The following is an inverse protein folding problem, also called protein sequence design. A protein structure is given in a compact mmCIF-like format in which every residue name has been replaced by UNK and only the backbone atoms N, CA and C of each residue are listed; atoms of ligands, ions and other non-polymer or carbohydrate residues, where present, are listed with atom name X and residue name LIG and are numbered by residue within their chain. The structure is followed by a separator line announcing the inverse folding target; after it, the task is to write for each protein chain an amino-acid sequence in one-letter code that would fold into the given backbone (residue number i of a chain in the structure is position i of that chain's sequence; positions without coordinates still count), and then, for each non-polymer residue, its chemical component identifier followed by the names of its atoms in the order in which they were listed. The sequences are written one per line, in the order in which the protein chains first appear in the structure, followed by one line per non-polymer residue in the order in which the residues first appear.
data_IF_478323908507
#
_entry.id   IF_478323908507
#
_cell.length_a   1.000
_cell.length_b   1.000
_cell.length_c   1.000
_cell.angle_alpha   90.00
_cell.angle_beta   90.00
_cell.angle_gamma   90.00
#
_symmetry.space_group_name_H-M   'P 1'
#
loop_
_entity.id
_entity.type
_entity.pdbx_description
1 polymer ?
#
# COMPACT_ATOMS: atom_id res chain seq x y z
N UNK A 1 -16.58 27.34 -50.18
CA UNK A 1 -17.05 28.52 -49.50
C UNK A 1 -16.38 29.68 -49.19
N UNK A 2 -16.45 30.60 -48.99
CA UNK A 2 -15.42 31.87 -48.84
C UNK A 2 -15.09 31.74 -46.70
N UNK A 3 -14.27 31.79 -46.66
CA UNK A 3 -13.70 31.91 -45.12
C UNK A 3 -14.59 32.82 -44.44
N UNK A 4 -14.59 33.82 -45.46
CA UNK A 4 -15.21 35.16 -44.57
C UNK A 4 -16.90 34.64 -44.26
N UNK A 5 -17.39 34.23 -45.17
CA UNK A 5 -19.20 33.46 -44.85
C UNK A 5 -19.11 32.73 -43.71
N UNK A 6 -18.09 31.96 -43.51
CA UNK A 6 -18.26 31.23 -42.47
C UNK A 6 -18.04 31.48 -41.31
N UNK A 7 -17.33 32.95 -41.09
CA UNK A 7 -16.76 33.85 -40.22
C UNK A 7 -17.72 34.34 -40.10
N UNK A 8 -18.65 35.10 -40.82
CA UNK A 8 -20.31 36.04 -40.20
C UNK A 8 -21.03 34.90 -40.28
N UNK A 9 -21.29 34.13 -40.74
CA UNK A 9 -22.61 33.14 -39.97
C UNK A 9 -21.83 32.15 -39.11
N UNK A 10 -20.86 32.22 -38.23
CA UNK A 10 -20.48 31.04 -36.55
C UNK A 10 -20.28 32.57 -35.52
N UNK A 11 -20.25 33.66 -36.34
CA UNK A 11 -19.36 34.56 -35.05
C UNK A 11 -21.03 35.30 -34.33
N UNK A 12 -21.95 34.93 -34.44
CA UNK A 12 -23.14 35.50 -33.78
C UNK A 12 -23.42 34.16 -32.63
N UNK A 13 -23.02 32.95 -32.91
CA UNK A 13 -22.86 31.67 -32.40
C UNK A 13 -21.77 31.67 -31.71
N UNK A 14 -21.02 31.89 -31.25
CA UNK A 14 -19.70 32.21 -31.35
C UNK A 14 -19.30 31.07 -29.14
N UNK A 15 -20.62 31.79 -28.36
CA UNK A 15 -20.44 31.28 -27.77
C UNK A 15 -20.50 29.73 -27.40
N UNK A 16 -21.65 28.90 -28.41
CA UNK A 16 -21.73 27.41 -28.34
C UNK A 16 -20.45 27.05 -28.61
N UNK A 17 -19.16 27.45 -29.28
CA UNK A 17 -18.08 27.06 -29.69
C UNK A 17 -17.29 26.60 -28.79
N UNK A 18 -18.05 25.47 -27.67
CA UNK A 18 -17.31 24.59 -26.47
C UNK A 18 -16.17 23.46 -26.98
N UNK A 19 -16.91 22.44 -27.05
CA UNK A 19 -16.51 21.24 -27.70
C UNK A 19 -17.01 20.89 -28.84
N UNK A 20 -16.47 20.08 -29.98
CA UNK A 20 -17.08 19.56 -31.12
C UNK A 20 -18.01 19.12 -31.11
N UNK A 21 -18.13 18.15 -30.02
CA UNK A 21 -19.83 17.05 -30.04
C UNK A 21 -20.50 18.05 -29.39
N UNK A 22 -20.62 19.60 -29.11
CA UNK A 22 -21.61 20.05 -28.39
C UNK A 22 -22.05 21.32 -29.92
N UNK A 23 -20.70 21.87 -30.29
CA UNK A 23 -21.24 22.57 -31.68
C UNK A 23 -22.05 21.41 -32.56
N UNK A 24 -21.64 20.34 -32.81
CA UNK A 24 -22.18 19.67 -33.75
C UNK A 24 -23.99 19.55 -33.42
N UNK A 25 -24.00 19.41 -32.15
CA UNK A 25 -25.54 19.01 -31.43
C UNK A 25 -26.24 20.35 -31.94
N UNK A 26 -25.74 21.90 -31.57
CA UNK A 26 -26.25 22.87 -31.60
C UNK A 26 -26.21 23.27 -33.19
N UNK A 27 -25.53 22.80 -34.40
CA UNK A 27 -25.41 23.27 -35.51
C UNK A 27 -26.41 23.08 -35.87
N UNK A 28 -26.36 21.43 -35.68
CA UNK A 28 -28.05 20.89 -36.49
C UNK A 28 -28.66 21.15 -36.27
N UNK A 29 -29.16 21.67 -34.71
CA UNK A 29 -30.84 22.92 -34.81
C UNK A 29 -30.64 23.87 -35.46
N UNK A 30 -29.83 24.50 -35.75
CA UNK A 30 -29.89 26.10 -35.92
C UNK A 30 -29.31 26.27 -37.52
N UNK A 31 -29.44 25.08 -38.41
CA UNK A 31 -28.78 24.60 -39.76
C UNK A 31 -27.38 25.40 -40.19
N UNK A 32 -26.32 25.21 -38.91
CA UNK A 32 -25.31 25.82 -39.44
C UNK A 32 -24.06 24.82 -39.59
N UNK A 33 -22.93 25.31 -40.25
CA UNK A 33 -21.58 24.33 -40.84
C UNK A 33 -21.53 23.33 -39.46
N UNK A 34 -21.50 22.15 -39.93
CA UNK A 34 -20.82 20.99 -38.83
C UNK A 34 -18.95 21.09 -38.33
N UNK A 35 -18.51 20.97 -37.18
CA UNK A 35 -17.09 20.98 -37.04
C UNK A 35 -16.47 20.44 -37.81
N UNK A 36 -16.96 19.53 -38.58
CA UNK A 36 -15.76 19.14 -39.48
C UNK A 36 -16.09 19.88 -41.09
N UNK A 37 -17.25 20.74 -41.41
CA UNK A 37 -16.87 21.97 -42.20
C UNK A 37 -15.61 22.82 -41.46
N UNK A 38 -16.23 23.54 -40.45
CA UNK A 38 -15.20 24.75 -39.71
C UNK A 38 -13.85 23.94 -40.26
N UNK A 39 -12.89 22.65 -39.20
CA UNK A 39 -12.34 22.15 -39.33
C UNK A 39 -11.50 21.49 -40.79
N UNK A 40 -11.85 21.92 -41.83
CA UNK A 40 -11.78 21.73 -43.00
C UNK A 40 -11.39 23.13 -43.38
N UNK A 41 -12.11 24.17 -43.02
CA UNK A 41 -11.40 25.65 -43.47
C UNK A 41 -10.99 26.42 -42.81
N UNK A 42 -10.33 25.62 -41.42
CA UNK A 42 -9.88 26.79 -40.17
C UNK A 42 -8.51 25.67 -39.91
N UNK A 43 -8.80 24.67 -40.53
CA UNK A 43 -7.40 23.52 -40.18
C UNK A 43 -7.96 22.47 -39.03
N UNK A 44 -7.69 23.14 -37.80
CA UNK A 44 -7.63 22.17 -36.23
C UNK A 44 -9.03 23.04 -35.32
N UNK A 45 -9.48 21.97 -34.47
CA UNK A 45 -10.54 22.73 -33.71
C UNK A 45 -10.04 23.75 -33.09
N UNK A 46 -9.33 23.68 -32.78
CA UNK A 46 -8.26 25.17 -31.59
C UNK A 46 -7.95 26.16 -32.57
N UNK A 47 -7.44 25.79 -33.93
CA UNK A 47 -7.64 27.06 -34.92
C UNK A 47 -8.69 27.89 -35.24
N UNK A 48 -10.13 27.23 -35.21
CA UNK A 48 -11.50 27.89 -35.08
C UNK A 48 -11.28 28.16 -33.79
N UNK A 49 -11.36 28.08 -32.99
CA UNK A 49 -11.64 29.19 -31.83
C UNK A 49 -10.64 30.08 -31.57
N UNK A 50 -9.35 29.28 -32.23
CA UNK A 50 -8.17 30.70 -32.01
C UNK A 50 -8.70 31.83 -32.93
N UNK A 51 -9.27 31.77 -34.46
CA UNK A 51 -10.11 32.50 -34.82
C UNK A 51 -11.21 33.68 -34.83
N UNK A 52 -12.35 32.94 -33.57
CA UNK A 52 -13.18 33.30 -33.00
C UNK A 52 -12.67 34.34 -31.45
N UNK A 53 -11.24 33.95 -31.36
CA UNK A 53 -10.87 35.11 -30.07
C UNK A 53 -11.19 34.05 -28.50
N UNK A 54 -11.44 32.46 -29.26
CA UNK A 54 -12.03 31.48 -28.26
C UNK A 54 -10.92 30.72 -27.30
N UNK A 55 -9.65 31.02 -27.83
CA UNK A 55 -8.80 29.88 -27.54
C UNK A 55 -8.36 30.34 -25.99
N UNK A 56 -8.29 29.76 -25.12
CA UNK A 56 -7.82 29.88 -23.93
C UNK A 56 -6.20 29.38 -23.84
N UNK A 57 -5.41 30.37 -23.99
CA UNK A 57 -3.77 30.06 -24.10
C UNK A 57 -3.25 28.85 -23.18
N UNK A 58 -3.26 27.61 -23.78
CA UNK A 58 -2.66 26.72 -22.35
C UNK A 58 -0.93 27.19 -23.13
N UNK A 59 -0.59 27.94 -21.91
CA UNK A 59 0.73 28.27 -22.09
C UNK A 59 1.48 26.42 -22.36
N UNK A 60 2.02 26.56 -23.13
CA UNK A 60 2.93 25.25 -23.75
C UNK A 60 4.39 24.67 -22.67
N UNK A 61 5.06 25.25 -21.72
CA UNK A 61 6.07 24.64 -20.64
C UNK A 61 6.02 26.17 -19.77
N UNK A 62 6.26 25.51 -18.58
CA UNK A 62 7.01 26.51 -17.67
C UNK A 62 8.19 26.23 -17.11
N UNK A 63 8.84 27.03 -17.23
CA UNK A 63 10.48 26.72 -17.14
C UNK A 63 10.44 26.66 -15.60
N UNK A 64 11.58 26.42 -15.36
CA UNK A 64 12.17 25.93 -14.09
C UNK A 64 11.98 27.27 -12.99
N UNK A 65 12.07 28.42 -13.77
CA UNK A 65 12.26 29.52 -12.90
C UNK A 65 11.24 30.27 -12.34
N UNK A 66 10.16 30.32 -13.89
CA UNK A 66 8.84 30.35 -13.59
C UNK A 66 7.90 29.79 -12.67
N UNK A 67 8.61 28.28 -12.33
CA UNK A 67 7.67 27.36 -11.14
C UNK A 67 8.39 27.89 -9.61
N UNK A 68 9.66 28.47 -9.78
CA UNK A 68 10.46 28.53 -8.89
C UNK A 68 9.94 30.10 -8.27
N UNK A 69 9.54 30.83 -9.32
CA UNK A 69 8.72 32.16 -8.65
C UNK A 69 7.04 32.26 -8.49
N UNK A 70 6.61 31.42 -9.04
CA UNK A 70 5.40 31.09 -8.44
C UNK A 70 5.33 30.52 -7.18
N UNK A 71 5.95 29.51 -7.40
CA UNK A 71 5.87 29.25 -5.84
C UNK A 71 6.69 29.61 -4.49
N UNK A 72 7.71 30.85 -5.01
CA UNK A 72 8.19 31.94 -4.20
C UNK A 72 6.70 32.61 -3.12
N UNK A 73 6.22 33.38 -4.47
CA UNK A 73 5.25 34.09 -4.46
C UNK A 73 4.34 33.64 -3.39
N UNK A 74 3.87 32.50 -3.83
CA UNK A 74 2.45 31.70 -3.06
C UNK A 74 3.05 30.69 -1.92
N UNK A 75 4.14 30.94 -1.20
CA UNK A 75 4.40 30.62 0.21
C UNK A 75 4.15 29.94 0.92
N UNK A 76 2.92 30.49 1.09
CA UNK A 76 2.22 30.63 2.48
C UNK A 76 1.31 29.44 2.09
N UNK A 77 1.26 28.87 0.45
CA UNK A 77 0.04 28.25 0.28
C UNK A 77 0.90 26.73 -0.35
N UNK A 78 1.87 26.80 -0.45
CA UNK A 78 3.22 26.12 -0.61
C UNK A 78 3.38 24.81 0.25
N UNK A 79 1.97 24.37 1.06
CA UNK A 79 2.62 23.28 2.21
C UNK A 79 2.45 22.28 1.88
N UNK A 80 1.18 21.62 1.22
CA UNK A 80 0.98 20.34 1.11
C UNK A 80 0.81 20.24 -0.64
N UNK A 81 0.61 18.42 -0.83
CA UNK A 81 0.36 18.67 -2.47
C UNK A 81 -1.02 19.03 -3.02
N UNK A 82 -2.01 18.10 -1.77
CA UNK A 82 -3.37 18.50 -1.78
C UNK A 82 -3.96 20.11 -1.68
N UNK A 83 -3.23 20.99 -0.58
CA UNK A 83 -3.59 22.40 -0.59
C UNK A 83 -3.24 23.50 -1.61
N UNK A 84 -2.04 23.00 -2.28
CA UNK A 84 -1.49 23.56 -3.26
C UNK A 84 -2.39 23.40 -4.72
N UNK A 85 -2.77 22.30 -4.95
CA UNK A 85 -3.70 21.99 -6.22
C UNK A 85 -4.56 22.48 -6.08
N UNK A 86 -5.60 22.94 -5.23
CA UNK A 86 -6.96 23.26 -4.88
C UNK A 86 -6.49 24.82 -4.54
N UNK A 87 -5.57 25.42 -4.73
CA UNK A 87 -5.25 26.61 -4.82
C UNK A 87 -4.85 27.13 -6.27
N UNK A 88 -3.87 26.25 -6.15
CA UNK A 88 -3.65 26.52 -7.95
C UNK A 88 -4.58 26.35 -8.97
N UNK A 89 -5.92 25.29 -8.58
CA UNK A 89 -6.80 25.47 -9.95
C UNK A 89 -7.86 26.38 -9.54
N UNK A 90 -8.05 27.21 -8.61
CA UNK A 90 -8.31 28.40 -8.48
C UNK A 90 -7.89 29.47 -9.10
N UNK A 91 -6.78 29.57 -9.20
CA UNK A 91 -5.73 30.83 -9.10
C UNK A 91 -5.18 30.27 -11.02
N UNK A 92 -5.05 29.36 -11.69
CA UNK A 92 -4.97 29.32 -12.47
C UNK A 92 -3.18 28.88 -12.86
N UNK A 93 -2.79 28.64 -11.83
CA UNK A 93 -1.36 28.36 -11.35
C UNK A 93 -1.09 26.52 -12.30
N UNK A 94 0.17 26.23 -12.35
CA UNK A 94 0.93 24.94 -12.34
C UNK A 94 0.19 24.24 -10.81
N UNK A 95 -0.60 22.82 -11.30
CA UNK A 95 -0.43 22.03 -10.45
C UNK A 95 0.47 21.59 -9.67
N UNK A 96 0.88 20.85 -8.56
CA UNK A 96 1.89 19.92 -7.67
C UNK A 96 2.14 18.99 -8.95
N UNK A 97 1.82 18.37 -9.90
CA UNK A 97 2.19 17.44 -10.61
C UNK A 97 3.26 18.21 -11.74
N UNK A 98 3.00 19.38 -11.94
CA UNK A 98 4.31 20.23 -13.01
C UNK A 98 5.37 20.37 -11.96
N UNK A 99 5.24 20.67 -10.73
CA UNK A 99 6.48 21.26 -10.16
C UNK A 99 7.33 19.67 -9.33
N UNK A 100 6.28 18.29 -9.71
CA UNK A 100 7.43 17.18 -9.36
C UNK A 100 7.98 16.53 -10.30
N UNK A 101 7.49 16.72 -11.56
CA UNK A 101 7.94 16.60 -13.24
C UNK A 101 9.02 17.48 -13.07
N UNK A 102 9.24 18.74 -13.15
CA UNK A 102 10.22 19.69 -12.85
C UNK A 102 11.74 19.52 -12.08
N UNK A 103 11.02 18.93 -10.89
CA UNK A 103 12.13 19.05 -9.91
C UNK A 103 12.06 17.41 -8.93
N UNK A 104 11.80 16.59 -9.58
CA UNK A 104 11.71 15.14 -9.60
C UNK A 104 10.63 14.56 -8.03
N UNK A 105 10.56 15.70 -6.92
CA UNK A 105 9.94 15.50 -6.35
C UNK A 105 9.31 16.44 -5.69
N UNK A 106 7.99 16.43 -4.74
CA UNK A 106 7.59 17.66 -3.94
C UNK A 106 8.32 17.56 -2.74
N UNK A 107 9.22 17.11 -2.13
CA UNK A 107 9.95 17.54 -1.13
C UNK A 107 11.25 18.04 -1.90
N UNK A 108 11.68 18.45 -2.93
CA UNK A 108 12.80 19.02 -3.56
C UNK A 108 12.27 20.27 -4.35
N UNK A 109 10.93 20.08 -4.66
CA UNK A 109 9.97 21.71 -5.26
C UNK A 109 10.10 22.29 -3.99
N UNK A 110 9.95 22.32 -2.82
CA UNK A 110 10.11 22.93 -1.33
C UNK A 110 11.52 22.88 -0.83
N UNK A 111 12.47 22.60 -1.17
CA UNK A 111 13.80 22.92 -1.51
C UNK A 111 14.10 23.98 -2.14
N UNK A 112 13.77 23.68 -3.41
CA UNK A 112 14.23 24.98 -4.16
C UNK A 112 13.70 26.37 -3.92
N UNK A 113 12.61 26.39 -3.11
CA UNK A 113 11.93 27.78 -2.52
C UNK A 113 12.43 27.82 -1.07
N UNK A 114 13.50 27.49 -0.59
CA UNK A 114 13.63 27.47 0.95
C UNK A 114 12.41 27.30 1.78
N UNK A 115 11.87 26.54 1.85
CA UNK A 115 10.89 25.55 2.70
C UNK A 115 11.64 23.86 3.33
N UNK A 116 12.38 24.02 4.34
CA UNK A 116 12.82 23.06 4.77
C UNK A 116 11.58 21.76 5.11
N UNK A 117 12.22 20.82 4.30
CA UNK A 117 10.98 19.67 5.34
C UNK A 117 11.00 19.34 6.20
N UNK A 118 9.36 19.33 7.07
CA UNK A 118 9.71 18.82 8.59
C UNK A 118 10.34 17.96 8.04
N UNK A 119 11.32 17.92 9.08
CA UNK A 119 11.82 16.46 9.47
C UNK A 119 11.19 15.06 10.26
N UNK A 120 11.31 14.35 9.15
CA UNK A 120 10.26 13.20 9.55
C UNK A 120 10.60 12.60 10.83
N UNK A 121 9.53 13.00 12.02
CA UNK A 121 9.87 12.79 13.62
C UNK A 121 11.15 11.21 13.52
N UNK A 122 11.87 11.15 13.82
CA UNK A 122 13.14 9.78 13.92
C UNK A 122 12.02 9.16 15.01
N UNK A 123 12.38 7.85 14.45
CA UNK A 123 11.47 6.38 15.14
C UNK A 123 12.11 6.98 16.72
N UNK A 124 11.03 7.26 17.35
CA UNK A 124 11.00 7.19 18.50
C UNK A 124 12.38 6.44 19.55
N UNK A 125 12.40 5.41 19.02
CA UNK A 125 12.82 4.41 19.75
C UNK A 125 14.38 3.79 18.52
N UNK A 126 15.60 3.62 18.90
CA UNK A 126 16.36 3.04 18.80
C UNK A 126 16.44 2.14 18.69
N UNK A 127 17.61 1.21 17.83
CA UNK A 127 17.07 -0.37 17.54
C UNK A 127 18.20 -0.63 19.21
N UNK A 128 18.74 -0.27 19.99
CA UNK A 128 19.34 -0.05 20.99
C UNK A 128 17.93 -0.14 22.17
N UNK A 129 17.34 1.05 22.49
CA UNK A 129 16.28 0.98 22.78
C UNK A 129 15.44 -0.29 23.21
N UNK A 130 15.05 -0.50 21.66
CA UNK A 130 14.29 -1.75 21.95
C UNK A 130 15.32 -3.00 22.58
N UNK A 131 16.01 -3.24 21.95
CA UNK A 131 16.87 -4.61 22.68
C UNK A 131 16.85 -4.69 24.16
N UNK A 132 17.24 -3.56 24.86
CA UNK A 132 17.20 -3.55 26.15
C UNK A 132 15.44 -3.99 26.67
N UNK A 133 14.48 -3.01 26.58
CA UNK A 133 13.63 -2.95 26.47
C UNK A 133 13.07 -4.49 26.84
N UNK A 134 13.18 -4.93 25.60
CA UNK A 134 13.00 -6.57 25.37
C UNK A 134 13.66 -7.32 26.19
N UNK A 135 14.91 -7.32 26.88
CA UNK A 135 15.80 -8.03 27.51
C UNK A 135 14.87 -7.84 29.00
N UNK A 136 14.70 -6.75 29.13
CA UNK A 136 14.48 -6.22 31.06
C UNK A 136 12.65 -7.00 30.71
N UNK A 137 12.13 -7.07 29.70
CA UNK A 137 10.48 -8.05 29.90
C UNK A 137 10.49 -8.68 29.37
N UNK A 138 11.35 -9.87 28.95
CA UNK A 138 11.84 -11.33 28.09
C UNK A 138 10.63 -11.87 28.87
N UNK A 139 10.75 -12.22 30.29
CA UNK A 139 9.50 -13.08 30.64
C UNK A 139 8.14 -12.74 30.78
N UNK A 140 7.89 -11.39 30.22
CA UNK A 140 6.62 -11.15 29.78
C UNK A 140 5.63 -11.39 28.67
N UNK A 141 6.66 -11.24 27.71
CA UNK A 141 6.43 -11.38 26.37
C UNK A 141 6.20 -12.79 26.22
N UNK A 142 4.90 -13.61 26.02
CA UNK A 142 3.85 -14.51 25.75
C UNK A 142 3.67 -14.87 24.27
N UNK A 143 2.95 -13.92 23.56
CA UNK A 143 2.99 -14.04 22.62
C UNK A 143 2.15 -12.14 21.82
N UNK A 144 2.10 -11.94 20.70
CA UNK A 144 2.42 -10.38 19.86
C UNK A 144 1.14 -9.83 20.26
N UNK A 145 -0.19 -10.51 20.34
CA UNK A 145 -1.44 -9.81 21.34
C UNK A 145 -1.17 -9.60 22.54
N UNK A 146 -0.22 -10.66 23.28
CA UNK A 146 -0.46 -9.89 24.85
C UNK A 146 0.84 -8.83 25.29
N UNK A 147 1.80 -9.39 24.65
CA UNK A 147 2.84 -8.12 24.13
C UNK A 147 1.77 -7.02 24.12
N UNK A 148 1.64 -6.47 22.66
CA UNK A 148 0.60 -5.55 22.20
C UNK A 148 0.08 -5.17 24.05
N UNK A 149 -0.52 -5.57 24.36
CA UNK A 149 -1.79 -5.29 25.89
C UNK A 149 -0.80 -5.11 26.64
N UNK A 150 0.39 -5.67 27.48
CA UNK A 150 1.37 -5.42 28.69
C UNK A 150 1.99 -4.25 28.05
N UNK A 151 2.82 -3.41 26.64
CA UNK A 151 3.19 -2.96 26.14
C UNK A 151 2.08 -1.66 26.57
N UNK A 152 1.25 -1.58 25.96
CA UNK A 152 0.07 -0.53 26.31
C UNK A 152 -0.11 -0.14 27.76
N UNK A 153 -0.13 -1.32 28.81
CA UNK A 153 0.01 -0.72 30.11
C UNK A 153 1.13 0.23 30.93
N UNK A 154 2.35 -0.71 30.13
CA UNK A 154 3.54 -0.13 30.77
C UNK A 154 4.44 0.98 29.72
N UNK A 155 3.89 1.39 28.77
CA UNK A 155 3.91 2.85 28.05
C UNK A 155 5.20 2.13 26.88
N UNK A 156 5.03 0.89 26.69
CA UNK A 156 6.58 0.23 25.97
C UNK A 156 6.20 0.45 24.36
N UNK A 157 7.01 0.18 23.78
CA UNK A 157 6.73 0.10 22.30
C UNK A 157 5.98 -1.37 22.10
N UNK A 158 5.25 -1.18 21.05
CA UNK A 158 4.25 -1.73 20.37
C UNK A 158 5.12 -2.75 19.91
N UNK A 159 4.54 -4.26 19.44
CA UNK A 159 4.62 -5.13 18.19
C UNK A 159 5.39 -4.55 17.58
N UNK A 160 4.62 -3.83 16.45
CA UNK A 160 4.63 -2.76 15.35
C UNK A 160 5.80 -1.92 15.25
N UNK A 161 6.14 -1.58 16.43
CA UNK A 161 7.43 -0.56 16.44
C UNK A 161 8.59 -1.99 16.73
N UNK A 162 8.50 -3.17 17.21
CA UNK A 162 9.84 -3.99 17.62
C UNK A 162 9.64 -4.37 15.83
N UNK A 163 8.86 -4.86 15.23
CA UNK A 163 8.95 -5.04 13.64
C UNK A 163 9.47 -4.36 12.94
N UNK A 164 9.29 -3.28 13.37
CA UNK A 164 10.48 -1.91 12.21
C UNK A 164 12.51 -1.99 12.44
N UNK A 165 12.72 -2.39 13.55
CA UNK A 165 13.90 -2.87 14.26
C UNK A 165 14.23 -4.53 14.19
N UNK A 166 13.59 -5.32 14.12
CA UNK A 166 13.97 -7.18 14.71
C UNK A 166 12.88 -7.50 13.47
N UNK A 167 13.30 -8.92 12.98
CA UNK A 167 12.48 -9.86 12.79
C UNK A 167 11.76 -10.54 13.75
N UNK A 168 10.91 -11.38 13.32
CA UNK A 168 10.26 -11.89 14.17
C UNK A 168 11.58 -13.28 15.39
N UNK A 169 12.20 -13.80 14.61
CA UNK A 169 12.93 -14.87 14.64
C UNK A 169 14.37 -14.09 15.73
N UNK A 170 14.84 -13.10 15.55
CA UNK A 170 15.56 -12.13 16.72
C UNK A 170 13.99 -11.08 17.68
N UNK A 171 13.49 -11.15 17.60
CA UNK A 171 12.62 -11.00 18.97
C UNK A 171 12.78 -11.96 19.70
N UNK A 172 12.36 -13.34 19.13
CA UNK A 172 12.68 -14.62 19.98
C UNK A 172 13.84 -14.63 20.86
N UNK A 173 14.85 -15.16 19.68
CA UNK A 173 16.29 -14.69 20.30
C UNK A 173 16.85 -13.46 21.65
N UNK A 174 16.25 -12.58 21.85
CA UNK A 174 16.36 -11.61 22.93
C UNK A 174 15.33 -12.11 23.94
N UNK A 175 14.10 -12.59 23.73
CA UNK A 175 13.57 -12.89 24.46
C UNK A 175 13.73 -14.23 25.16
N UNK A 176 14.76 -15.18 24.60
CA UNK A 176 15.02 -16.68 24.89
C UNK A 176 14.07 -16.81 24.61
N UNK A 177 12.92 -17.15 23.53
CA UNK A 177 11.71 -18.05 23.40
C UNK A 177 11.88 -18.66 22.14
N UNK A 178 11.67 -20.50 22.39
CA UNK A 178 11.44 -20.65 21.02
C UNK A 178 10.46 -20.38 20.20
N UNK A 179 10.69 -21.21 19.12
CA UNK A 179 9.61 -20.62 17.90
C UNK A 179 8.34 -21.58 18.12
N UNK A 180 7.26 -21.35 17.85
CA UNK A 180 6.66 -22.49 18.28
C UNK A 180 5.71 -22.02 16.73
N UNK A 181 5.88 -23.18 16.29
CA UNK A 181 5.38 -23.73 14.79
C UNK A 181 4.07 -23.99 14.92
N UNK A 182 3.25 -23.06 14.53
CA UNK A 182 2.18 -23.55 13.80
C UNK A 182 1.48 -24.70 12.81
N UNK A 183 2.27 -26.12 13.77
CA UNK A 183 2.47 -27.20 12.75
C UNK A 183 0.87 -27.40 12.14
N UNK A 184 0.59 -27.90 10.89
CA UNK A 184 -0.76 -27.95 10.63
C UNK A 184 -1.33 -29.48 10.66
N UNK A 185 -2.40 -29.89 10.09
CA UNK A 185 -2.21 -31.35 10.58
C UNK A 185 -2.00 -32.71 9.67
N UNK A 186 -1.37 -32.07 8.80
CA UNK A 186 -0.27 -32.67 8.39
C UNK A 186 0.90 -32.66 8.15
N UNK A 187 1.77 -31.89 9.12
CA UNK A 187 2.50 -31.84 9.87
C UNK A 187 2.90 -32.96 11.18
N UNK A 188 1.51 -32.68 11.88
CA UNK A 188 1.43 -33.72 13.26
C UNK A 188 1.34 -35.28 12.82
N UNK A 189 0.73 -35.48 11.40
CA UNK A 189 0.55 -37.24 10.59
C UNK A 189 2.44 -37.56 10.46
N UNK A 190 2.95 -36.26 9.47
CA UNK A 190 4.01 -36.64 9.06
C UNK A 190 5.19 -36.85 10.12
N UNK A 191 5.03 -36.30 11.49
CA UNK A 191 5.67 -36.22 12.91
C UNK A 191 5.69 -37.78 13.17
N UNK A 192 4.28 -38.09 13.28
CA UNK A 192 3.94 -39.46 13.70
C UNK A 192 4.04 -40.41 12.61
N UNK A 193 4.14 -40.64 11.92
CA UNK A 193 4.84 -41.28 10.63
C UNK A 193 5.85 -41.37 10.88
N UNK A 194 6.99 -40.55 11.02
CA UNK A 194 8.02 -41.19 11.23
C UNK A 194 8.64 -41.40 12.69
N UNK A 195 7.89 -41.32 13.52
CA UNK A 195 8.00 -42.01 14.69
C UNK A 195 6.84 -42.90 15.21
N UNK A 196 6.17 -43.88 14.23
CA UNK A 196 5.29 -45.06 13.85
C UNK A 196 5.20 -46.16 14.90
N UNK A 197 6.84 -46.19 14.98
CA UNK A 197 6.86 -47.60 16.06
C UNK A 197 6.85 -47.13 17.72
N UNK A 198 6.65 -45.91 17.97
CA UNK A 198 6.60 -45.36 18.89
C UNK A 198 4.63 -44.83 19.49
N UNK A 199 4.83 -43.83 18.15
CA UNK A 199 3.15 -43.23 17.93
C UNK A 199 1.95 -44.25 18.72
N UNK A 200 1.95 -45.58 17.68
CA UNK A 200 0.89 -46.18 17.02
C UNK A 200 0.52 -47.07 18.59
N UNK A 201 1.59 -47.07 19.32
CA UNK A 201 1.34 -48.31 20.45
C UNK A 201 1.43 -47.18 21.91
N UNK A 202 1.89 -45.98 21.73
CA UNK A 202 1.76 -45.00 22.97
C UNK A 202 0.47 -44.63 23.63
N UNK A 203 0.16 -44.61 25.15
CA UNK A 203 -0.23 -43.79 25.91
C UNK A 203 -0.04 -42.36 25.41
N UNK A 204 -0.68 -41.71 25.75
CA UNK A 204 -1.18 -39.76 25.63
C UNK A 204 0.16 -39.73 26.62
N UNK A 205 0.44 -40.25 28.17
CA UNK A 205 1.72 -40.03 28.59
C UNK A 205 3.14 -40.83 27.77
N UNK A 206 2.98 -41.74 27.37
CA UNK A 206 4.09 -42.49 26.79
C UNK A 206 4.51 -42.07 25.93
N UNK A 207 3.68 -40.73 24.97
CA UNK A 207 4.05 -40.28 23.93
C UNK A 207 5.01 -38.96 24.42
N UNK A 208 3.71 -38.06 25.69
CA UNK A 208 4.55 -37.05 25.91
C UNK A 208 5.98 -36.76 26.66
N UNK A 209 5.91 -38.15 27.48
CA UNK A 209 7.70 -38.07 28.14
C UNK A 209 8.76 -38.28 26.57
N UNK A 210 8.56 -39.43 25.38
CA UNK A 210 8.92 -39.54 24.45
C UNK A 210 9.39 -38.39 23.38
N UNK A 211 8.01 -37.42 23.45
CA UNK A 211 8.02 -36.41 22.56
C UNK A 211 9.13 -35.41 23.21
N UNK A 212 8.91 -35.25 24.81
CA UNK A 212 9.62 -34.34 25.32
C UNK A 212 10.98 -34.67 25.25
N UNK A 213 11.81 -35.91 25.24
CA UNK A 213 13.02 -36.32 25.26
C UNK A 213 13.76 -35.62 23.08
N UNK A 214 12.78 -35.60 22.79
CA UNK A 214 12.55 -35.76 21.01
C UNK A 214 12.60 -33.86 20.70
N UNK A 215 12.19 -33.04 21.13
CA UNK A 215 11.68 -32.15 21.05
C UNK A 215 10.34 -31.94 20.34
N UNK A 216 9.54 -32.96 20.31
CA UNK A 216 8.26 -33.42 19.52
C UNK A 216 7.32 -32.60 20.21
N UNK A 217 6.38 -32.50 19.01
CA UNK A 217 4.97 -31.76 19.91
C UNK A 217 4.36 -32.89 20.74
N UNK A 218 3.63 -32.51 22.04
CA UNK A 218 2.98 -33.40 22.60
C UNK A 218 1.84 -33.56 22.84
N UNK A 219 1.56 -34.69 23.59
CA UNK A 219 0.42 -35.22 23.16
C UNK A 219 -1.41 -34.19 22.83
N UNK A 220 -1.06 -33.78 23.85
CA UNK A 220 -1.92 -32.23 24.17
C UNK A 220 -2.00 -31.68 22.46
N UNK A 221 -1.06 -31.42 21.36
CA UNK A 221 -1.27 -30.75 20.34
C UNK A 221 -1.75 -31.54 19.31
N UNK A 222 -1.89 -33.17 19.42
CA UNK A 222 -2.31 -33.96 18.55
C UNK A 222 -4.11 -33.88 19.26
N UNK A 223 -4.17 -33.90 20.03
CA UNK A 223 -5.64 -34.17 21.10
C UNK A 223 -6.72 -32.56 20.61
N UNK A 224 -6.09 -31.69 20.54
CA UNK A 224 -6.41 -30.45 20.34
C UNK A 224 -6.40 -30.13 18.76
N UNK A 225 -5.65 -30.88 17.76
CA UNK A 225 -5.96 -31.01 16.71
C UNK A 225 -6.96 -31.99 16.07
N UNK A 226 -6.93 -33.22 16.16
CA UNK A 226 -7.89 -34.44 16.20
C UNK A 226 -9.51 -34.51 16.73
N UNK A 227 -8.85 -33.70 18.34
CA UNK A 227 -10.35 -33.72 19.16
C UNK A 227 -10.14 -35.24 20.07
N UNK A 228 -9.17 -36.13 19.93
CA UNK A 228 -9.21 -37.41 20.77
C UNK A 228 -7.67 -38.12 20.24
N UNK A 229 -7.14 -38.53 21.70
CA UNK A 229 -5.66 -39.42 20.90
C UNK A 229 -5.96 -40.16 20.50
N UNK A 230 -7.23 -41.44 20.22
CA UNK A 230 -7.72 -42.32 19.83
C UNK A 230 -7.60 -41.82 17.87
N UNK A 231 -8.44 -40.57 17.75
CA UNK A 231 -8.98 -40.29 16.66
C UNK A 231 -7.45 -39.92 16.10
N UNK A 232 -6.44 -39.24 16.60
CA UNK A 232 -4.84 -38.76 16.03
C UNK A 232 -4.49 -40.12 15.58
N UNK A 233 -4.58 -41.14 16.43
CA UNK A 233 -3.86 -42.50 16.41
C UNK A 233 -4.46 -43.26 14.89
N UNK A 234 -5.67 -42.78 14.64
CA UNK A 234 -6.43 -43.64 14.28
C UNK A 234 -6.34 -43.03 12.32
N UNK A 235 -6.28 -41.34 12.71
CA UNK A 235 -5.71 -40.74 10.97
C UNK A 235 -4.46 -41.09 11.06
N UNK A 236 -3.23 -41.55 11.63
CA UNK A 236 -2.04 -41.62 10.89
C UNK A 236 -1.58 -43.08 10.60
N UNK A 237 -2.33 -43.89 10.68
CA UNK A 237 -2.47 -45.56 10.53
C UNK A 237 -3.10 -45.63 9.47
N UNK A 238 -4.36 -44.50 9.26
CA UNK A 238 -5.36 -45.05 8.13
C UNK A 238 -4.51 -43.72 6.85
N UNK A 239 -2.87 -43.48 7.12
CA UNK A 239 -2.37 -42.96 6.58
C UNK A 239 -1.03 -43.53 5.88
N UNK A 240 -0.94 -44.88 6.62
CA UNK A 240 0.15 -45.22 6.57
C UNK A 240 -0.30 -46.62 5.41
N UNK A 241 0.67 -47.24 5.08
CA UNK A 241 0.83 -48.29 3.99
C UNK A 241 0.43 -49.91 5.47
N UNK A 242 -0.39 -50.52 4.72
CA UNK A 242 -0.73 -52.07 5.52
C UNK A 242 0.69 -52.50 5.63
N UNK A 243 1.38 -52.54 4.77
CA UNK A 243 2.74 -53.32 4.76
C UNK A 243 3.84 -52.22 6.50
N UNK A 244 3.57 -51.06 6.48
CA UNK A 244 4.15 -50.19 7.17
C UNK A 244 3.81 -50.22 8.77
N UNK A 245 2.86 -50.44 8.73
CA UNK A 245 2.43 -50.36 10.29
C UNK A 245 3.04 -51.51 11.13
N UNK A 246 3.34 -51.58 11.99
CA UNK A 246 4.79 -52.19 13.02
C UNK A 246 3.64 -52.79 14.00
N UNK A 247 4.35 -54.62 13.83
CA UNK A 247 3.98 -55.60 13.86
C UNK A 247 3.81 -55.41 15.99
N UNK A 248 3.07 -55.75 16.77
CA UNK A 248 2.76 -55.84 17.79
C UNK A 248 3.85 -56.74 18.56
#
# INVERSE_FOLDING_TARGET
MKIQLLKDLVYPHKENLTTVKQWDGYAKEHGLPSSQVLIYNFGTWTEVKKSFSLSKVRRSSYTTDELKKIALEHKEHFCSLLKWDVYARKHGYPVSATYIKAFGSWSNSKKQIGITPEIKKSDTYSKEDIKSILKQHANNYLNRRQWDEYAKENKLPTYKTLKKHFEYDEILEIVNKKKTFNLTKEDLIQIAKDHKDKFVYASVTQWSNYAADKELPSSHKFINMFGSWRKAKNKVILSLDPEEIPKK
#
